data_IF_463795712321
#
_entry.id   IF_463795712321
#
_cell.length_a   1.000
_cell.length_b   1.000
_cell.length_c   1.000
_cell.angle_alpha   90.00
_cell.angle_beta   90.00
_cell.angle_gamma   90.00
#
_symmetry.space_group_name_H-M   'P 1'
#
loop_
_entity.id
_entity.type
_entity.pdbx_description
1 polymer ?
#
# COMPACT_ATOMS: atom_id res chain seq x y z
N UNK A 1 -48.74 -10.39 10.66
CA UNK A 1 -47.53 -10.77 11.23
C UNK A 1 -46.39 -9.85 10.91
N UNK A 2 -45.51 -9.03 12.23
CA UNK A 2 -44.23 -8.56 11.74
C UNK A 2 -43.22 -9.51 12.00
N UNK A 3 -42.37 -9.66 10.56
CA UNK A 3 -41.35 -10.33 10.65
C UNK A 3 -40.08 -9.44 10.99
N UNK A 4 -38.95 -9.98 11.67
CA UNK A 4 -38.23 -9.19 12.79
C UNK A 4 -36.93 -8.81 11.29
N UNK A 5 -36.66 -7.85 10.38
CA UNK A 5 -35.34 -7.70 9.86
C UNK A 5 -34.41 -7.74 10.63
N UNK A 6 -33.96 -8.90 10.27
CA UNK A 6 -32.42 -8.59 11.19
C UNK A 6 -31.22 -7.68 10.59
N UNK A 7 -31.09 -6.69 10.46
CA UNK A 7 -30.53 -5.52 9.91
C UNK A 7 -28.72 -5.92 10.46
N UNK A 8 -28.34 -6.64 9.52
CA UNK A 8 -26.81 -6.64 9.42
C UNK A 8 -25.77 -5.57 9.66
N UNK A 9 -25.06 -5.59 10.46
CA UNK A 9 -24.57 -4.15 10.62
C UNK A 9 -23.51 -3.91 9.48
N UNK A 10 -23.23 -2.73 9.22
CA UNK A 10 -23.05 -2.11 8.02
C UNK A 10 -21.17 -2.36 8.12
N UNK A 11 -20.67 -3.39 7.81
CA UNK A 11 -19.34 -3.35 8.09
C UNK A 11 -18.26 -3.09 6.71
N UNK A 12 -17.39 -2.53 7.46
CA UNK A 12 -16.14 -2.78 6.27
C UNK A 12 -14.67 -3.76 6.48
N UNK A 13 -14.14 -3.81 5.45
CA UNK A 13 -13.26 -5.20 5.16
C UNK A 13 -11.84 -3.88 5.23
N UNK A 14 -10.72 -4.52 6.12
CA UNK A 14 -9.72 -3.60 5.88
C UNK A 14 -8.82 -4.00 4.87
N UNK A 15 -8.45 -3.54 4.52
CA UNK A 15 -7.87 -3.51 2.75
C UNK A 15 -6.04 -4.04 3.27
N UNK A 16 -5.49 -3.89 4.35
CA UNK A 16 -4.43 -4.87 4.45
C UNK A 16 -4.17 -6.29 4.98
N UNK A 17 -6.02 -6.58 5.80
CA UNK A 17 -5.81 -7.43 6.54
C UNK A 17 -7.02 -8.86 6.30
N UNK A 18 -7.91 -7.99 5.54
CA UNK A 18 -9.35 -8.18 5.21
C UNK A 18 -10.13 -8.83 6.54
N UNK A 19 -10.15 -8.48 7.34
CA UNK A 19 -10.80 -8.66 8.98
C UNK A 19 -11.88 -7.52 8.56
N UNK A 20 -13.31 -7.82 8.47
CA UNK A 20 -14.40 -7.49 9.11
C UNK A 20 -14.40 -6.91 10.25
N UNK A 21 -14.57 -5.21 10.07
CA UNK A 21 -14.93 -3.96 11.39
C UNK A 21 -16.30 -3.13 11.23
N UNK A 22 -16.36 -2.56 12.22
CA UNK A 22 -17.62 -1.60 12.19
C UNK A 22 -16.89 -0.37 12.37
N UNK A 23 -16.32 -0.20 13.47
CA UNK A 23 -15.49 1.02 13.68
C UNK A 23 -14.25 0.70 13.86
N UNK A 24 -13.13 1.89 12.74
CA UNK A 24 -11.75 1.60 12.84
C UNK A 24 -10.59 2.88 12.26
N UNK A 25 -9.75 2.80 11.79
CA UNK A 25 -9.40 4.32 11.81
C UNK A 25 -9.60 4.24 9.55
N UNK A 26 -10.75 4.82 9.82
CA UNK A 26 -10.83 4.82 8.03
C UNK A 26 -11.10 3.64 6.83
N UNK A 27 -9.89 2.91 6.20
CA UNK A 27 -10.02 1.93 5.50
C UNK A 27 -9.14 0.75 6.40
N UNK A 28 -8.93 0.55 7.48
CA UNK A 28 -8.39 0.10 8.27
C UNK A 28 -8.76 -0.39 9.29
N UNK A 29 -8.52 -1.77 9.86
CA UNK A 29 -9.35 -1.72 11.00
C UNK A 29 -8.45 -1.52 12.48
N UNK A 30 -6.78 -1.04 12.27
CA UNK A 30 -6.36 -0.65 13.44
C UNK A 30 -5.02 -0.06 12.75
N UNK A 31 -4.57 0.85 13.73
CA UNK A 31 -2.98 1.83 13.40
C UNK A 31 -2.43 0.78 12.77
N UNK A 32 -1.91 -0.33 13.47
CA UNK A 32 -0.83 -1.23 13.13
C UNK A 32 -1.01 -1.36 11.89
N UNK A 33 -2.25 -1.85 11.14
CA UNK A 33 -2.57 -1.82 9.89
C UNK A 33 -2.10 -1.10 8.61
N UNK A 34 -2.48 -0.33 9.16
CA UNK A 34 -2.20 1.44 8.46
C UNK A 34 -0.56 1.24 8.55
N UNK A 35 0.06 1.34 9.46
CA UNK A 35 1.47 2.06 9.68
C UNK A 35 2.27 0.47 8.96
N UNK A 36 1.83 -1.03 9.10
CA UNK A 36 2.88 -1.91 8.34
C UNK A 36 2.80 -1.73 6.94
N UNK A 37 1.11 -1.30 6.59
CA UNK A 37 0.88 -1.21 4.95
C UNK A 37 2.01 0.30 4.24
N UNK A 38 2.17 1.18 5.13
CA UNK A 38 2.86 2.20 5.10
C UNK A 38 4.17 2.21 4.67
N UNK A 39 4.73 0.77 5.87
CA UNK A 39 6.45 0.78 5.91
C UNK A 39 6.51 0.27 4.67
N UNK A 40 5.57 -0.99 4.32
CA UNK A 40 5.95 -2.09 2.87
C UNK A 40 5.95 -1.60 1.90
N UNK A 41 5.12 0.06 1.89
CA UNK A 41 4.97 0.93 0.53
C UNK A 41 6.30 1.74 0.67
N UNK A 42 6.72 2.21 1.78
CA UNK A 42 8.25 3.03 1.79
C UNK A 42 9.01 2.38 1.17
N UNK A 43 9.11 0.79 1.80
CA UNK A 43 10.33 0.01 1.88
C UNK A 43 10.30 -0.41 0.20
N UNK A 44 9.51 -0.55 -0.74
CA UNK A 44 9.03 -1.22 -2.31
C UNK A 44 9.56 0.37 -2.56
N UNK A 45 8.98 1.31 -2.34
CA UNK A 45 9.32 2.62 -3.21
C UNK A 45 11.08 2.93 -3.27
N UNK A 46 11.93 2.64 -2.00
CA UNK A 46 13.17 2.51 -2.03
C UNK A 46 13.77 1.61 -2.74
N UNK A 47 13.70 0.46 -3.26
CA UNK A 47 13.83 -0.58 -4.26
C UNK A 47 13.87 0.02 -5.63
N UNK A 48 12.88 0.76 -5.93
CA UNK A 48 12.42 0.95 -7.35
C UNK A 48 12.84 2.57 -7.63
N UNK A 49 13.38 3.23 -6.28
CA UNK A 49 13.96 4.07 -6.51
C UNK A 49 15.74 4.11 -7.08
N UNK A 50 16.41 2.74 -6.45
CA UNK A 50 17.46 2.46 -6.67
C UNK A 50 17.48 2.13 -8.18
N UNK A 51 16.32 1.01 -8.38
CA UNK A 51 17.18 0.19 -9.66
C UNK A 51 16.72 1.31 -10.75
N UNK A 52 15.86 2.51 -10.59
CA UNK A 52 15.80 3.97 -11.28
C UNK A 52 17.38 4.85 -11.35
N UNK A 53 17.46 4.77 -10.43
CA UNK A 53 18.84 5.67 -10.16
C UNK A 53 20.33 4.68 -10.75
N UNK A 54 19.98 3.55 -11.22
CA UNK A 54 21.19 2.29 -11.47
C UNK A 54 20.97 2.36 -13.05
N UNK A 55 19.77 2.42 -13.60
CA UNK A 55 19.22 2.34 -14.79
C UNK A 55 19.51 3.95 -15.31
N UNK A 56 19.47 4.81 -14.55
CA UNK A 56 19.93 6.54 -15.27
C UNK A 56 21.27 6.33 -15.35
N UNK A 57 22.15 5.89 -14.23
CA UNK A 57 23.68 5.85 -14.12
C UNK A 57 24.22 5.14 -15.68
N UNK A 58 23.76 3.89 -15.73
CA UNK A 58 24.10 3.13 -16.90
C UNK A 58 23.92 3.80 -18.20
N UNK A 59 22.68 4.61 -18.22
CA UNK A 59 22.10 5.25 -19.54
C UNK A 59 23.33 6.62 -19.37
N UNK A 60 23.71 7.48 -18.56
CA UNK A 60 24.61 8.78 -18.61
C UNK A 60 26.03 8.02 -18.98
N UNK A 61 26.36 6.97 -18.56
CA UNK A 61 27.68 6.77 -18.89
C UNK A 61 27.89 5.89 -20.27
N UNK A 62 26.74 5.50 -20.64
CA UNK A 62 26.69 5.06 -21.64
C UNK A 62 26.94 6.02 -22.76
N UNK A 63 26.10 7.61 -22.58
CA UNK A 63 26.19 8.74 -23.38
C UNK A 63 27.85 9.19 -23.21
N UNK A 64 27.88 9.14 -22.17
CA UNK A 64 29.04 10.02 -21.95
C UNK A 64 30.73 9.23 -22.83
N UNK A 65 30.59 8.10 -22.15
CA UNK A 65 31.48 6.72 -23.30
C UNK A 65 31.63 7.17 -24.76
N UNK A 66 30.10 7.40 -24.82
CA UNK A 66 29.93 6.74 -26.77
C UNK A 66 30.41 8.44 -27.24
N UNK A 67 30.12 9.56 -26.45
CA UNK A 67 30.34 10.91 -26.53
C UNK A 67 32.06 11.11 -26.45
N UNK A 68 32.88 10.13 -26.20
CA UNK A 68 34.22 10.58 -26.17
C UNK A 68 34.93 9.67 -27.10
#
# INVERSE_FOLDING_TARGET
MAEPTERIPQHKHCIYCGKAFIDGNGRYCSDKCKDTKKEELTKSKNKLLLIWLAAVGVMVIAIVIGRL
#
